data_IF_851538958171
#
_entry.id   IF_851538958171
#
_cell.length_a   1.000
_cell.length_b   1.000
_cell.length_c   1.000
_cell.angle_alpha   90.00
_cell.angle_beta   90.00
_cell.angle_gamma   90.00
#
_symmetry.space_group_name_H-M   'P 1'
#
loop_
_entity.id
_entity.type
_entity.pdbx_description
1 polymer ?
#
# COMPACT_ATOMS: atom_id res chain seq x y z
N UNK A 1 -0.74 1.32 -1.00
CA UNK A 1 -0.47 0.69 0.41
C UNK A 1 -1.52 0.55 1.34
N UNK A 2 -2.24 1.64 1.64
CA UNK A 2 -3.13 2.12 2.38
C UNK A 2 -4.30 1.07 2.32
N UNK A 3 -5.06 1.03 1.33
CA UNK A 3 -6.54 -0.18 1.47
C UNK A 3 -5.93 -1.62 1.71
N UNK A 4 -4.43 -1.84 1.46
CA UNK A 4 -4.11 -3.20 1.65
C UNK A 4 -4.21 -3.43 3.06
N UNK A 5 -3.30 -2.45 4.11
CA UNK A 5 -3.45 -2.12 5.34
C UNK A 5 -4.76 -1.96 6.14
N UNK A 6 -6.14 -1.50 5.60
CA UNK A 6 -6.99 -1.55 6.03
C UNK A 6 -7.72 -2.90 5.97
N UNK A 7 -8.05 -3.04 4.70
CA UNK A 7 -8.55 -4.54 4.37
C UNK A 7 -7.86 -6.26 4.69
N UNK A 8 -6.52 -6.04 4.87
CA UNK A 8 -5.80 -7.09 5.02
C UNK A 8 -5.75 -7.29 6.39
N UNK A 9 -4.80 -5.93 6.70
CA UNK A 9 -4.18 -6.16 8.30
C UNK A 9 -5.04 -5.87 9.40
N UNK A 10 -6.17 -4.81 9.31
CA UNK A 10 -7.12 -4.12 10.07
C UNK A 10 -8.52 -5.02 10.10
N UNK A 11 -8.84 -5.44 9.07
CA UNK A 11 -9.79 -6.09 8.81
C UNK A 11 -9.60 -7.66 9.07
N UNK A 12 -9.01 -8.35 8.55
CA UNK A 12 -8.52 -10.19 8.67
C UNK A 12 -8.24 -10.58 9.75
N UNK A 13 -7.61 -9.62 10.82
CA UNK A 13 -7.33 -9.64 12.12
C UNK A 13 -6.17 -11.02 12.25
N UNK A 14 -4.74 -11.14 10.96
CA UNK A 14 -4.17 -12.19 10.97
C UNK A 14 -3.41 -12.98 11.99
N UNK A 15 -3.24 -12.05 12.98
CA UNK A 15 -2.38 -12.31 14.24
C UNK A 15 -0.88 -11.84 13.36
N UNK A 16 -0.96 -11.26 12.34
CA UNK A 16 0.31 -10.37 11.84
C UNK A 16 0.66 -9.22 12.47
N UNK A 17 1.64 -9.47 13.09
CA UNK A 17 2.33 -8.19 13.61
C UNK A 17 2.73 -7.02 13.13
N UNK A 18 1.79 -6.45 11.93
CA UNK A 18 2.42 -5.25 10.89
C UNK A 18 3.15 -4.52 12.09
N UNK A 19 3.96 -3.41 11.68
CA UNK A 19 4.41 -2.35 12.16
C UNK A 19 3.48 -1.82 12.26
N UNK A 20 2.80 -0.93 13.23
CA UNK A 20 1.40 -0.12 13.00
C UNK A 20 2.13 0.70 12.10
N UNK A 21 1.88 0.50 10.91
CA UNK A 21 1.66 1.64 10.05
C UNK A 21 0.56 2.68 10.16
N UNK A 22 1.17 4.23 10.88
CA UNK A 22 0.83 5.12 11.20
C UNK A 22 0.30 6.64 10.25
N UNK A 23 -0.93 5.94 9.17
CA UNK A 23 -1.66 6.28 8.30
C UNK A 23 -2.01 7.73 8.78
N UNK A 24 -1.65 9.22 8.37
CA UNK A 24 -2.48 10.55 8.43
C UNK A 24 -2.81 10.75 7.55
N UNK A 25 -3.87 11.97 7.47
CA UNK A 25 -4.85 12.28 6.59
C UNK A 25 -3.30 13.61 6.31
N UNK A 26 -2.81 13.56 4.55
CA UNK A 26 -2.57 14.31 4.15
C UNK A 26 -2.76 15.18 3.07
N UNK A 27 -1.90 15.94 2.25
CA UNK A 27 -2.42 16.49 1.06
C UNK A 27 -3.09 16.06 -0.47
N UNK A 28 -2.91 15.09 -0.43
CA UNK A 28 -3.74 14.31 -1.19
C UNK A 28 -4.15 12.80 -0.87
N UNK A 29 -4.25 12.57 0.61
CA UNK A 29 -5.25 11.47 1.03
C UNK A 29 -3.98 10.48 2.10
N UNK A 30 -4.21 9.79 2.54
CA UNK A 30 -3.47 8.82 3.60
C UNK A 30 -2.23 8.70 3.42
N UNK A 31 -1.48 9.20 4.40
CA UNK A 31 0.17 8.97 3.71
C UNK A 31 0.91 8.24 5.34
N UNK A 32 1.80 7.43 5.17
CA UNK A 32 2.76 7.65 6.09
C UNK A 32 4.35 7.36 5.67
N UNK A 33 5.54 7.75 6.37
CA UNK A 33 6.46 7.43 6.43
C UNK A 33 7.07 6.55 6.24
N UNK A 34 6.30 5.91 7.13
CA UNK A 34 6.85 4.25 7.93
C UNK A 34 6.85 2.92 6.45
N UNK A 35 6.33 3.60 5.26
CA UNK A 35 6.35 2.66 3.97
C UNK A 35 7.68 3.05 2.71
N UNK A 36 7.66 4.48 3.29
CA UNK A 36 9.14 5.27 2.81
C UNK A 36 10.46 3.84 3.29
N UNK A 37 10.59 4.32 4.72
CA UNK A 37 11.31 3.74 5.41
C UNK A 37 11.72 1.81 5.26
N UNK A 38 10.25 1.32 5.25
CA UNK A 38 10.26 -0.34 4.68
C UNK A 38 11.12 -0.64 3.35
N UNK A 39 10.91 0.48 2.38
CA UNK A 39 10.73 0.31 0.79
C UNK A 39 12.66 0.99 0.61
N UNK A 40 12.76 1.76 1.50
CA UNK A 40 14.22 2.43 1.78
C UNK A 40 15.02 0.98 1.74
N UNK A 41 14.82 0.55 3.48
CA UNK A 41 15.39 -0.69 4.22
C UNK A 41 15.37 -2.11 3.06
N UNK A 42 14.20 -2.20 2.52
CA UNK A 42 14.30 -3.53 1.66
C UNK A 42 15.19 -3.08 0.47
N UNK A 43 15.74 -1.96 -0.67
CA UNK A 43 16.17 -1.46 -0.94
C UNK A 43 17.41 -1.39 -0.78
N UNK A 44 18.36 -1.37 0.31
CA UNK A 44 19.40 -1.71 0.82
C UNK A 44 19.84 -2.99 1.09
N UNK A 45 18.79 -3.87 1.50
CA UNK A 45 19.34 -5.17 1.25
C UNK A 45 18.75 -5.66 0.00
N UNK A 46 19.26 -5.16 -0.90
CA UNK A 46 18.71 -5.54 -2.17
C UNK A 46 17.31 -6.63 -2.69
N UNK A 47 16.48 -6.21 -1.83
CA UNK A 47 15.12 -6.78 -2.23
C UNK A 47 14.63 -6.33 -3.35
N UNK A 48 14.88 -4.96 -3.15
CA UNK A 48 13.70 -3.99 -4.18
C UNK A 48 14.47 -3.67 -5.00
N UNK A 49 14.14 -2.66 -6.17
CA UNK A 49 15.29 -1.51 -7.18
C UNK A 49 13.71 -0.69 -6.96
N UNK A 50 13.58 0.47 -6.96
CA UNK A 50 13.69 1.89 -7.44
C UNK A 50 13.75 2.23 -8.63
N UNK A 51 12.88 2.69 -9.86
CA UNK A 51 12.50 2.89 -11.06
C UNK A 51 12.00 4.19 -10.94
N UNK A 52 12.33 5.07 -12.18
CA UNK A 52 11.68 6.45 -12.33
C UNK A 52 12.65 7.92 -11.93
N UNK A 53 12.17 9.07 -12.04
CA UNK A 53 13.19 9.70 -11.63
C UNK A 53 12.29 10.22 -10.22
N UNK A 54 13.55 10.85 -9.73
CA UNK A 54 13.36 11.24 -8.25
C UNK A 54 11.86 12.59 -8.22
N UNK A 55 11.70 13.35 -9.32
CA UNK A 55 10.87 14.28 -9.54
C UNK A 55 9.61 13.94 -10.22
N UNK A 56 9.27 12.72 -10.61
CA UNK A 56 8.37 11.80 -11.18
C UNK A 56 7.92 10.27 -10.51
N UNK A 57 6.77 10.00 -10.71
CA UNK A 57 6.31 8.44 -10.34
C UNK A 57 7.57 7.66 -10.53
N UNK A 58 7.35 7.41 -9.37
CA UNK A 58 8.53 6.16 -8.80
C UNK A 58 7.80 4.70 -9.34
N UNK A 59 8.18 3.72 -9.48
CA UNK A 59 8.46 2.20 -9.64
C UNK A 59 8.61 1.39 -8.81
N UNK A 60 8.28 0.84 -7.50
CA UNK A 60 8.80 -0.01 -6.93
C UNK A 60 8.64 -1.80 -7.50
N UNK A 61 9.93 -2.41 -7.62
CA UNK A 61 10.01 -3.48 -8.56
C UNK A 61 10.60 -4.89 -7.41
N UNK A 62 10.10 -5.93 -7.12
CA UNK A 62 10.98 -6.95 -6.68
C UNK A 62 12.32 -6.84 -7.59
N UNK A 63 13.45 -7.62 -6.67
CA UNK A 63 14.36 -8.06 -7.74
C UNK A 63 14.75 -9.45 -7.53
N UNK A 64 15.37 -9.93 -8.50
CA UNK A 64 15.45 -11.92 -8.27
C UNK A 64 15.10 -12.23 -6.69
N UNK A 65 16.10 -11.89 -6.07
CA UNK A 65 16.53 -11.98 -4.08
C UNK A 65 15.40 -11.63 -4.15
N UNK A 66 14.75 -10.32 -3.91
CA UNK A 66 13.24 -10.19 -3.48
C UNK A 66 12.48 -11.41 -3.92
N UNK A 67 12.03 -12.04 -4.93
CA UNK A 67 11.33 -13.05 -5.27
C UNK A 67 11.13 -13.78 -4.45
N UNK A 68 13.02 -14.33 -4.65
CA UNK A 68 13.43 -15.95 -3.65
C UNK A 68 13.28 -15.62 -2.39
N UNK A 69 13.26 -14.33 -1.72
CA UNK A 69 12.84 -13.91 -0.38
C UNK A 69 11.18 -14.33 -0.16
N UNK A 70 10.65 -13.51 -0.43
CA UNK A 70 9.33 -13.98 -0.99
C UNK A 70 8.50 -15.42 -0.77
N UNK A 71 8.81 -16.11 -2.00
CA UNK A 71 8.92 -17.53 -2.00
C UNK A 71 8.98 -18.35 -0.78
N UNK A 72 10.14 -18.32 -0.29
CA UNK A 72 10.59 -18.84 0.94
C UNK A 72 9.76 -18.50 2.15
N UNK A 73 9.45 -17.10 2.20
CA UNK A 73 8.64 -16.69 3.35
C UNK A 73 7.00 -17.54 3.21
N UNK A 74 6.30 -17.74 1.99
CA UNK A 74 5.85 -18.33 1.29
C UNK A 74 5.26 -19.47 1.81
N UNK A 75 6.57 -20.51 1.50
CA UNK A 75 7.14 -22.14 1.72
C UNK A 75 7.12 -22.29 3.38
N UNK A 76 7.61 -21.20 3.92
CA UNK A 76 7.76 -21.36 5.43
C UNK A 76 6.34 -21.10 6.02
N UNK A 77 5.59 -20.55 5.91
CA UNK A 77 4.56 -19.71 6.31
C UNK A 77 3.17 -19.93 5.53
N UNK A 78 3.38 -21.38 5.12
CA UNK A 78 1.62 -21.23 4.17
C UNK A 78 0.17 -20.60 4.44
N UNK A 79 0.24 -20.04 5.51
CA UNK A 79 -0.90 -19.22 6.32
C UNK A 79 -0.82 -17.91 5.34
N UNK A 80 0.34 -17.26 4.91
CA UNK A 80 0.67 -16.00 4.43
C UNK A 80 -0.06 -16.04 3.01
N UNK A 81 -0.07 -17.55 1.93
CA UNK A 81 -0.62 -17.40 0.85
C UNK A 81 -2.34 -17.03 0.90
N UNK A 82 -3.28 -16.78 1.68
CA UNK A 82 -4.20 -16.37 2.32
C UNK A 82 -4.43 -14.83 2.24
N UNK A 83 -3.23 -14.09 2.89
CA UNK A 83 -2.91 -12.61 2.35
C UNK A 83 -2.45 -12.70 1.03
N UNK A 84 -1.57 -13.19 0.60
CA UNK A 84 -0.95 -12.99 -0.67
C UNK A 84 -2.54 -12.70 -1.77
N UNK A 85 -3.67 -13.78 -1.51
CA UNK A 85 -4.51 -13.91 -2.70
C UNK A 85 -5.33 -12.86 -1.90
N UNK A 86 -5.68 -12.16 -0.61
CA UNK A 86 -6.58 -10.78 -0.78
C UNK A 86 -5.68 -9.67 -1.20
N UNK A 87 -4.46 -9.66 -1.14
CA UNK A 87 -3.29 -8.50 -2.22
C UNK A 87 -3.77 -8.58 -3.33
N UNK A 88 -3.82 -9.66 -4.12
CA UNK A 88 -4.14 -9.91 -5.05
C UNK A 88 -5.42 -9.48 -5.68
N UNK A 89 -6.58 -10.06 -5.06
CA UNK A 89 -8.29 -9.50 -4.79
C UNK A 89 -8.16 -8.06 -5.16
N UNK A 90 -7.21 -7.07 -4.10
CA UNK A 90 -7.33 -5.70 -4.31
C UNK A 90 -6.57 -4.74 -5.12
N UNK A 91 -5.70 -5.53 -5.46
CA UNK A 91 -4.38 -4.85 -6.86
C UNK A 91 -5.92 -5.11 -8.52
N UNK A 92 -6.43 -6.10 -8.20
CA UNK A 92 -7.38 -6.32 -9.35
C UNK A 92 -8.43 -5.20 -9.14
N UNK A 93 -8.83 -5.10 -7.91
CA UNK A 93 -10.10 -4.28 -7.68
C UNK A 93 -9.67 -2.96 -8.03
N UNK A 94 -8.36 -2.44 -7.65
CA UNK A 94 -8.31 -1.30 -7.86
C UNK A 94 -7.01 -0.33 -8.87
N UNK A 95 -6.80 -1.81 -9.42
CA UNK A 95 -6.10 -1.74 -11.00
C UNK A 95 -6.53 -1.56 -11.86
N UNK A 96 -8.24 -1.45 -12.02
CA UNK A 96 -8.59 -1.12 -13.14
C UNK A 96 -9.33 0.35 -13.56
N UNK A 97 -9.21 1.07 -11.84
CA UNK A 97 -10.11 2.38 -11.76
C UNK A 97 -8.79 3.23 -12.49
N UNK A 98 -8.98 4.59 -12.34
CA UNK A 98 -8.03 5.75 -12.23
C UNK A 98 -7.65 6.24 -11.37
N UNK A 99 -6.77 6.37 -10.95
CA UNK A 99 -5.92 7.44 -9.60
C UNK A 99 -7.14 8.05 -8.66
N UNK A 100 -7.67 8.96 -9.74
CA UNK A 100 -8.80 9.97 -9.52
C UNK A 100 -9.92 9.22 -8.67
N UNK A 101 -10.41 8.28 -9.25
CA UNK A 101 -12.08 7.33 -8.55
C UNK A 101 -11.03 6.47 -7.59
N UNK A 102 -9.97 6.27 -7.45
CA UNK A 102 -9.20 5.60 -6.20
C UNK A 102 -9.43 6.76 -4.87
N UNK A 103 -8.90 7.89 -5.97
CA UNK A 103 -8.85 8.77 -4.27
C UNK A 103 -10.12 9.26 -3.91
N UNK A 104 -11.28 9.40 -4.65
CA UNK A 104 -12.73 9.28 -4.31
C UNK A 104 -13.33 7.67 -3.76
N UNK A 105 -13.16 7.57 -4.09
CA UNK A 105 -13.33 6.03 -3.14
C UNK A 105 -13.33 5.87 -1.64
N UNK A 106 -11.34 6.40 -1.54
CA UNK A 106 -10.55 6.03 -0.46
C UNK A 106 -11.86 7.34 0.53
N UNK A 107 -11.92 8.92 -0.10
CA UNK A 107 -12.40 9.92 0.10
C UNK A 107 -13.66 9.66 1.31
N UNK A 108 -14.45 9.03 0.47
CA UNK A 108 -15.96 8.39 0.68
C UNK A 108 -15.93 7.29 1.64
N UNK A 109 -15.21 6.57 1.32
CA UNK A 109 -15.19 5.44 2.84
C UNK A 109 -14.57 5.74 3.94
N UNK A 110 -13.45 6.49 3.82
CA UNK A 110 -12.47 6.60 5.17
C UNK A 110 -12.35 8.81 5.23
N UNK A 111 -13.84 9.33 5.65
CA UNK A 111 -13.28 10.79 5.58
C UNK A 111 -12.49 11.25 6.56
N UNK A 112 -11.95 10.22 7.06
CA UNK A 112 -11.15 11.36 8.35
C UNK A 112 -9.37 11.31 7.96
N UNK A 113 -9.60 11.05 6.49
CA UNK A 113 -8.32 11.17 5.57
C UNK A 113 -8.02 12.49 5.28
N UNK A 114 -9.55 12.99 4.91
CA UNK A 114 -10.11 14.16 4.31
C UNK A 114 -9.20 15.58 4.29
N UNK A 115 -9.37 15.61 6.17
CA UNK A 115 -9.25 17.10 7.05
C UNK A 115 -7.89 17.99 6.39
N UNK A 116 -6.51 16.99 6.03
CA UNK A 116 -5.45 17.91 4.85
C UNK A 116 -5.51 18.07 3.64
N UNK A 117 -6.92 17.40 3.32
CA UNK A 117 -6.47 17.84 2.00
C UNK A 117 -6.80 18.48 0.73
N UNK A 118 -5.92 19.19 0.09
CA UNK A 118 -5.93 20.20 -0.85
C UNK A 118 -6.44 19.68 -2.08
N UNK A 119 -6.85 18.37 -2.55
CA UNK A 119 -8.18 17.91 -3.51
C UNK A 119 -9.12 17.52 -3.09
N UNK A 120 -9.88 18.15 -1.87
CA UNK A 120 -11.01 17.66 -0.99
C UNK A 120 -11.82 18.32 -1.96
N UNK A 121 -12.04 19.17 -2.01
CA UNK A 121 -13.33 20.32 -2.81
C UNK A 121 -13.50 19.19 -4.27
N UNK A 122 -12.28 18.58 -4.73
CA UNK A 122 -12.44 18.01 -6.30
C UNK A 122 -13.19 16.64 -6.35
N UNK A 123 -12.94 16.13 -5.67
CA UNK A 123 -14.02 14.34 -4.73
C UNK A 123 -14.79 14.60 -3.83
N UNK A 124 -15.11 15.63 -3.12
CA UNK A 124 -15.76 15.58 -1.87
C UNK A 124 -17.56 15.91 -2.76
N UNK A 125 -17.66 16.08 -3.88
CA UNK A 125 -19.20 16.55 -4.46
C UNK A 125 -19.59 15.90 -5.30
N UNK A 126 -19.32 14.06 -5.91
CA UNK A 126 -19.85 13.15 -6.47
C UNK A 126 -20.31 12.16 -5.25
#
# INVERSE_FOLDING_TARGET
>A
MFLIHKQVVEEMKLGISSSNYRFRAWRFGPFTEDVLDDVAALSTFGLMKTEGDEDATQSFLLTPKGRDAVNRTLDSEPALTRVMDEISRIKKSYGRISLEELVSKVYRQYPEYTDKSEIRERFATS
#
